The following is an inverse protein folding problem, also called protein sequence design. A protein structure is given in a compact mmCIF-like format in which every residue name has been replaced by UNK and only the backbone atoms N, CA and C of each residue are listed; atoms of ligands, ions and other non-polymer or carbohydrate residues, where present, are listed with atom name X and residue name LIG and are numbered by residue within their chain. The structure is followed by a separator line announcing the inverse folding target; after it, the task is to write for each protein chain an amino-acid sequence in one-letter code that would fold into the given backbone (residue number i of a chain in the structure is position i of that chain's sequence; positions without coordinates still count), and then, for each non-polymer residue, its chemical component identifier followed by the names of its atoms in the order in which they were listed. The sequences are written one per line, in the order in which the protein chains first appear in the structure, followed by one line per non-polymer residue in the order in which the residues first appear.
data_IF_342621633951
#
_entry.id   IF_342621633951
#
_cell.length_a   1.000
_cell.length_b   1.000
_cell.length_c   1.000
_cell.angle_alpha   90.00
_cell.angle_beta   90.00
_cell.angle_gamma   90.00
#
_symmetry.space_group_name_H-M   'P 1'
#
loop_
_entity.id
_entity.type
_entity.pdbx_description
1 polymer ?
#
# COMPACT_ATOMS: atom_id res chain seq x y z
N UNK A 1 12.95 -25.85 3.66
CA UNK A 1 13.88 -25.16 3.74
C UNK A 1 14.03 -24.20 4.63
N UNK A 2 14.62 -24.42 5.93
CA UNK A 2 14.73 -23.54 6.71
C UNK A 2 16.44 -23.18 6.90
N UNK A 3 16.65 -21.47 6.33
CA UNK A 3 17.68 -20.99 6.09
C UNK A 3 17.91 -20.01 7.54
N UNK A 4 18.33 -20.77 8.75
CA UNK A 4 19.23 -20.36 9.82
C UNK A 4 19.95 -19.50 9.52
N UNK A 5 19.31 -18.37 9.55
CA UNK A 5 20.80 -17.18 9.77
C UNK A 5 22.20 -17.72 10.71
N UNK A 6 23.42 -17.27 10.19
CA UNK A 6 24.04 -17.83 10.81
C UNK A 6 25.01 -16.31 11.23
N UNK A 7 23.28 -15.45 12.36
CA UNK A 7 24.37 -14.71 12.64
C UNK A 7 24.15 -15.00 14.36
N UNK A 8 25.17 -15.13 15.03
CA UNK A 8 25.18 -14.92 16.84
C UNK A 8 24.61 -13.84 17.54
N UNK A 9 23.37 -14.39 17.51
CA UNK A 9 22.63 -13.61 18.24
C UNK A 9 22.63 -13.39 20.16
N UNK A 10 23.18 -14.15 20.57
CA UNK A 10 23.64 -14.22 21.98
C UNK A 10 24.72 -12.89 21.83
N UNK A 11 25.30 -12.69 21.28
CA UNK A 11 26.40 -11.66 21.01
C UNK A 11 25.95 -10.30 21.04
N UNK A 12 24.84 -10.17 20.07
CA UNK A 12 23.94 -9.13 19.64
C UNK A 12 23.15 -8.44 20.62
N UNK A 13 22.37 -9.56 21.12
CA UNK A 13 22.06 -9.46 22.67
C UNK A 13 22.02 -8.12 23.99
N UNK A 14 23.55 -9.26 24.23
CA UNK A 14 24.45 -8.77 24.88
C UNK A 14 25.64 -7.24 24.36
N UNK A 15 25.19 -6.79 23.44
CA UNK A 15 26.11 -5.54 22.92
C UNK A 15 25.36 -4.63 23.44
N UNK A 16 26.08 -3.54 23.62
CA UNK A 16 25.63 -1.96 24.32
C UNK A 16 25.48 -1.23 23.21
N UNK A 17 25.02 -0.24 23.57
CA UNK A 17 24.66 0.85 22.48
C UNK A 17 26.36 1.69 22.04
N UNK A 18 27.19 1.74 23.27
CA UNK A 18 28.31 2.37 23.03
C UNK A 18 29.37 1.16 21.93
N UNK A 19 29.22 0.10 21.71
CA UNK A 19 29.63 -0.90 21.20
C UNK A 19 29.08 -0.26 19.55
N UNK A 20 28.05 0.11 19.03
CA UNK A 20 27.45 0.19 17.62
C UNK A 20 28.83 0.81 17.02
N UNK A 21 29.33 0.75 15.89
CA UNK A 21 29.84 1.81 14.87
C UNK A 21 28.56 2.00 14.12
N UNK A 22 28.87 3.51 14.30
CA UNK A 22 27.66 4.21 13.95
C UNK A 22 28.79 5.68 12.53
N UNK A 23 30.09 5.68 12.61
CA UNK A 23 30.95 6.14 11.83
C UNK A 23 30.41 6.36 10.36
N UNK A 24 30.21 5.83 9.65
CA UNK A 24 29.18 5.33 8.17
C UNK A 24 27.89 6.13 8.10
N UNK A 25 27.44 6.12 9.33
CA UNK A 25 25.80 7.13 9.45
C UNK A 25 25.66 8.10 10.40
N UNK A 26 26.07 9.14 10.37
CA UNK A 26 26.14 10.58 10.76
C UNK A 26 24.77 11.11 11.26
N UNK A 27 24.81 11.61 12.47
CA UNK A 27 23.62 11.88 12.75
C UNK A 27 22.53 13.00 11.74
N UNK A 28 21.41 12.92 11.28
CA UNK A 28 20.62 13.88 10.55
C UNK A 28 20.24 14.78 11.21
N UNK A 29 20.63 16.28 10.63
CA UNK A 29 20.23 17.07 11.22
C UNK A 29 19.10 18.07 10.79
N UNK A 30 18.99 19.31 11.63
CA UNK A 30 17.60 19.39 11.43
C UNK A 30 17.17 20.61 10.29
N UNK A 31 18.19 20.53 9.48
CA UNK A 31 17.99 20.99 8.24
C UNK A 31 17.73 20.10 7.42
N UNK A 32 18.58 18.99 7.67
CA UNK A 32 17.71 17.81 6.52
C UNK A 32 16.45 17.87 7.07
N UNK A 33 16.16 17.11 8.25
CA UNK A 33 14.51 17.25 8.20
C UNK A 33 13.22 18.08 7.65
N UNK A 34 13.95 20.32 7.51
CA UNK A 34 13.82 20.72 7.08
C UNK A 34 12.87 20.41 5.51
N UNK A 35 13.91 20.29 5.11
CA UNK A 35 13.76 19.83 3.52
C UNK A 35 12.72 18.67 2.84
N UNK A 36 12.65 17.37 4.45
CA UNK A 36 12.43 16.43 4.06
C UNK A 36 11.47 16.17 3.23
N UNK A 37 10.79 15.38 2.37
CA UNK A 37 9.46 15.36 1.90
C UNK A 37 8.77 13.89 2.93
N UNK A 38 7.81 13.88 3.49
CA UNK A 38 7.29 13.01 3.80
C UNK A 38 5.97 12.40 2.59
N UNK A 39 6.58 11.41 2.61
CA UNK A 39 5.99 10.16 1.84
C UNK A 39 4.87 9.35 2.36
N UNK A 40 3.53 9.38 2.77
CA UNK A 40 2.84 8.65 3.39
C UNK A 40 2.17 7.87 2.10
N UNK A 41 2.54 6.42 2.86
CA UNK A 41 1.86 5.67 1.27
C UNK A 41 0.01 5.69 1.69
N UNK A 42 -0.27 6.13 0.75
CA UNK A 42 -1.63 7.13 0.70
C UNK A 42 -2.45 5.59 0.73
N UNK A 43 -3.12 5.25 1.82
CA UNK A 43 -3.94 4.37 1.93
C UNK A 43 -5.29 4.98 0.92
N UNK A 44 -5.67 5.19 0.16
CA UNK A 44 -6.53 5.68 -0.89
C UNK A 44 -7.78 4.63 -0.40
N UNK A 45 -7.86 3.89 -0.08
CA UNK A 45 -9.03 2.36 0.08
C UNK A 45 -9.56 2.94 0.96
N UNK A 46 -10.79 3.37 0.43
CA UNK A 46 -11.62 3.24 1.68
C UNK A 46 -12.64 1.82 1.53
N UNK A 47 -12.95 1.49 2.96
CA UNK A 47 -13.81 0.26 2.76
C UNK A 47 -15.02 0.77 2.84
N UNK A 48 -15.77 0.48 2.14
CA UNK A 48 -17.49 0.19 2.11
C UNK A 48 -18.30 -0.79 2.08
N UNK A 49 -19.85 -0.95 3.10
CA UNK A 49 -20.38 -2.46 2.90
C UNK A 49 -21.15 -1.97 1.43
N UNK A 50 -21.21 -2.89 0.57
CA UNK A 50 -22.03 -2.56 -0.57
C UNK A 50 -22.77 -4.19 -0.82
N UNK A 51 -24.35 -3.75 -1.22
CA UNK A 51 -25.06 -5.16 -1.79
C UNK A 51 -24.60 -5.36 -2.73
N UNK A 52 -24.86 -6.57 -3.64
CA UNK A 52 -23.85 -7.20 -4.65
C UNK A 52 -25.21 -8.45 -4.70
N UNK A 53 -25.97 -8.71 -6.16
CA UNK A 53 -26.54 -10.01 -6.18
C UNK A 53 -25.16 -11.24 -6.05
N UNK A 54 -26.35 -12.19 -5.48
CA UNK A 54 -25.88 -13.39 -5.44
C UNK A 54 -25.14 -14.36 -6.30
N UNK A 55 -25.26 -13.82 -7.63
CA UNK A 55 -24.90 -14.44 -8.80
C UNK A 55 -23.25 -13.65 -9.15
N UNK A 56 -23.57 -12.24 -8.91
CA UNK A 56 -22.22 -11.58 -9.67
C UNK A 56 -21.61 -12.01 -8.51
N UNK A 57 -21.60 -12.26 -7.03
CA UNK A 57 -20.98 -12.58 -5.84
C UNK A 57 -20.03 -13.26 -6.01
N UNK A 58 -20.56 -15.09 -6.31
CA UNK A 58 -20.09 -15.73 -6.84
C UNK A 58 -19.70 -15.72 -7.60
N UNK A 59 -19.10 -15.43 -9.02
CA UNK A 59 -18.94 -15.11 -10.34
C UNK A 59 -17.41 -14.49 -9.73
N UNK A 60 -17.19 -13.34 -8.84
CA UNK A 60 -16.01 -12.67 -8.39
C UNK A 60 -15.45 -13.88 -7.27
N UNK A 61 -15.77 -14.38 -6.60
CA UNK A 61 -15.53 -15.47 -5.60
C UNK A 61 -14.45 -16.54 -6.64
N UNK A 62 -15.25 -17.04 -7.67
CA UNK A 62 -14.05 -17.67 -8.11
C UNK A 62 -13.22 -17.30 -9.21
N UNK A 63 -12.62 -16.31 -8.66
CA UNK A 63 -11.22 -15.70 -8.96
C UNK A 63 -10.67 -16.35 -8.25
N UNK A 64 -10.87 -16.76 -6.98
CA UNK A 64 -9.82 -16.63 -5.81
C UNK A 64 -9.39 -15.55 -4.82
N UNK A 65 -8.29 -15.72 -4.74
CA UNK A 65 -6.87 -14.85 -3.90
C UNK A 65 -7.44 -13.20 -4.09
N UNK A 66 -7.57 -12.97 -5.61
CA UNK A 66 -7.96 -12.18 -6.08
C UNK A 66 -8.87 -11.48 -6.62
N UNK A 67 -10.47 -11.75 -6.12
CA UNK A 67 -11.42 -11.44 -5.98
C UNK A 67 -11.90 -9.96 -5.88
N UNK A 68 -11.13 -9.63 -4.21
CA UNK A 68 -11.27 -7.92 -4.44
C UNK A 68 -11.12 -6.92 -5.03
N UNK A 69 -9.55 -7.86 -5.42
CA UNK A 69 -8.97 -6.57 -6.58
C UNK A 69 -9.31 -6.64 -8.03
N UNK A 70 -10.28 -7.55 -8.40
CA UNK A 70 -11.01 -7.53 -9.57
C UNK A 70 -12.16 -7.11 -9.44
N UNK A 71 -12.83 -6.86 -7.97
CA UNK A 71 -14.55 -6.13 -7.42
C UNK A 71 -13.57 -4.78 -7.78
N UNK A 72 -12.87 -4.14 -7.18
CA UNK A 72 -12.63 -2.77 -6.67
C UNK A 72 -11.78 -2.24 -8.20
N UNK A 73 -10.96 -3.00 -9.21
CA UNK A 73 -10.92 -2.78 -10.76
C UNK A 73 -12.43 -2.60 -11.40
N UNK A 74 -13.15 -3.36 -11.37
CA UNK A 74 -14.94 -3.00 -11.79
C UNK A 74 -15.50 -1.68 -11.47
N UNK A 75 -15.41 -1.66 -10.36
CA UNK A 75 -15.39 -0.04 -9.91
C UNK A 75 -15.03 0.78 -10.57
N UNK A 76 -13.87 0.90 -10.30
CA UNK A 76 -13.06 1.95 -11.10
C UNK A 76 -13.04 2.30 -12.55
N UNK A 77 -13.31 1.01 -13.44
CA UNK A 77 -13.64 1.33 -14.61
C UNK A 77 -14.88 1.84 -14.93
N UNK A 78 -16.09 1.31 -14.30
CA UNK A 78 -17.41 1.82 -14.40
C UNK A 78 -17.45 3.64 -13.87
N UNK A 79 -16.60 3.51 -12.83
CA UNK A 79 -16.47 5.18 -12.26
C UNK A 79 -16.22 5.89 -13.14
N UNK A 80 -15.00 5.67 -13.92
CA UNK A 80 -14.26 6.42 -15.03
C UNK A 80 -14.77 6.47 -16.17
N UNK A 81 -15.52 5.64 -16.62
CA UNK A 81 -16.28 6.05 -17.78
C UNK A 81 -17.55 6.86 -17.91
N UNK A 82 -18.12 7.24 -16.68
CA UNK A 82 -19.31 7.76 -16.11
C UNK A 82 -18.70 9.26 -15.91
N UNK A 83 -17.79 9.19 -15.63
CA UNK A 83 -17.07 10.27 -15.36
C UNK A 83 -17.30 11.12 -16.69
N UNK A 84 -16.25 10.09 -17.67
CA UNK A 84 -15.76 10.59 -19.02
C UNK A 84 -17.37 11.05 -19.83
N UNK A 85 -18.13 10.00 -19.48
CA UNK A 85 -19.28 10.74 -20.37
C UNK A 85 -20.03 11.62 -19.62
N UNK A 86 -20.07 11.97 -18.36
CA UNK A 86 -20.43 13.26 -18.03
C UNK A 86 -19.56 14.75 -18.67
N UNK A 87 -18.44 14.64 -18.42
CA UNK A 87 -17.24 15.85 -18.99
C UNK A 87 -18.48 15.64 -20.27
N UNK A 88 -18.04 14.75 -21.12
CA UNK A 88 -18.62 15.00 -22.67
C UNK A 88 -20.14 15.65 -23.03
N UNK A 89 -20.81 15.22 -21.92
CA UNK A 89 -22.16 15.87 -22.00
C UNK A 89 -22.23 17.99 -21.81
N UNK A 90 -21.34 18.11 -20.96
CA UNK A 90 -21.05 19.05 -20.46
C UNK A 90 -20.50 20.07 -21.51
N UNK A 91 -19.64 19.97 -21.91
CA UNK A 91 -18.90 20.15 -23.25
C UNK A 91 -19.57 20.62 -24.66
N UNK A 92 -20.75 19.85 -24.72
CA UNK A 92 -21.52 19.85 -25.41
C UNK A 92 -23.10 20.75 -25.63
N UNK A 93 -22.52 21.33 -24.31
CA UNK A 93 -23.87 22.36 -24.03
C UNK A 93 -23.08 24.33 -23.96
#
# INVERSE_FOLDING_TARGET
MSSTSRTDWSRIDAMTDDDIDTSDIPPLTDEFFSKAKLRIPSSQLATVAVRVDSETLTWFQSKGEDAEQHMAAALRIYAEAQKTAATMRQLSS
#
